data_IF_975460919598
#
_entry.id   IF_975460919598
#
_cell.length_a   1.000
_cell.length_b   1.000
_cell.length_c   1.000
_cell.angle_alpha   90.00
_cell.angle_beta   90.00
_cell.angle_gamma   90.00
#
_symmetry.space_group_name_H-M   'P 1'
#
loop_
_entity.id
_entity.type
_entity.pdbx_description
1 polymer ?
#
# COMPACT_ATOMS: atom_id res chain seq x y z
N UNK A 1 6.15 25.36 6.47
CA UNK A 1 6.80 24.55 5.75
C UNK A 1 7.26 23.50 6.34
N UNK A 2 7.59 22.25 6.33
CA UNK A 2 7.73 21.36 6.74
C UNK A 2 9.44 21.46 7.89
N UNK A 3 9.16 21.26 9.44
CA UNK A 3 10.42 21.41 9.91
C UNK A 3 12.26 20.10 9.34
N UNK A 4 12.90 20.27 9.34
CA UNK A 4 13.57 19.41 9.20
C UNK A 4 13.55 17.75 9.31
N UNK A 5 13.57 18.30 10.66
CA UNK A 5 12.98 16.85 11.28
C UNK A 5 12.12 15.95 10.97
N UNK A 6 10.48 17.04 10.70
CA UNK A 6 9.60 16.11 10.01
C UNK A 6 9.81 15.08 8.18
N UNK A 7 10.83 16.50 7.84
CA UNK A 7 11.36 15.56 6.54
C UNK A 7 12.30 14.25 7.01
N UNK A 8 12.93 14.39 7.74
CA UNK A 8 13.77 13.68 8.20
C UNK A 8 13.30 12.25 8.18
N UNK A 9 12.19 12.34 8.80
CA UNK A 9 11.01 11.29 9.40
C UNK A 9 10.49 11.04 8.12
N UNK A 10 9.87 11.97 7.45
CA UNK A 10 9.21 11.34 6.27
C UNK A 10 9.89 10.34 5.25
N UNK A 11 11.32 10.90 5.29
CA UNK A 11 12.39 9.95 4.27
C UNK A 11 12.26 8.94 4.86
N UNK A 12 12.55 8.41 6.16
CA UNK A 12 13.24 7.23 6.75
C UNK A 12 11.65 6.63 7.03
N UNK A 13 10.67 6.95 7.13
CA UNK A 13 9.13 6.25 6.37
C UNK A 13 9.43 5.86 5.24
N UNK A 14 9.11 6.45 4.58
CA UNK A 14 9.48 6.29 3.12
C UNK A 14 11.00 5.25 2.47
N UNK A 15 11.78 5.32 3.02
CA UNK A 15 12.46 4.07 2.57
C UNK A 15 12.16 3.12 3.11
N UNK A 16 11.49 2.83 4.35
CA UNK A 16 11.54 1.67 5.05
C UNK A 16 10.22 0.85 4.24
N UNK A 17 9.40 1.71 3.80
CA UNK A 17 7.97 1.34 2.68
C UNK A 17 8.79 0.86 1.57
N UNK A 18 9.35 1.99 0.64
CA UNK A 18 9.99 1.20 -0.55
C UNK A 18 11.10 -0.38 -0.45
N UNK A 19 11.70 -0.40 0.75
CA UNK A 19 12.58 -1.72 1.23
C UNK A 19 11.18 -2.82 1.46
N UNK A 20 9.97 -2.52 2.05
CA UNK A 20 9.08 -3.44 2.43
C UNK A 20 8.47 -3.64 0.78
N UNK A 21 8.39 -3.02 0.21
CA UNK A 21 7.60 -3.36 -0.62
C UNK A 21 8.42 -3.90 -2.18
N UNK A 22 10.07 -3.86 -2.06
CA UNK A 22 10.40 -4.34 -3.12
C UNK A 22 10.72 -5.95 -2.41
N UNK A 23 10.98 -5.56 -1.04
CA UNK A 23 10.88 -6.94 -0.64
C UNK A 23 10.19 -8.17 -0.63
N UNK A 24 8.99 -7.64 -0.58
CA UNK A 24 7.47 -8.43 -0.40
C UNK A 24 6.57 -8.42 -1.37
N UNK A 25 6.83 -7.17 -2.30
CA UNK A 25 5.52 -6.87 -3.44
C UNK A 25 4.53 -6.29 -3.04
N UNK A 26 4.81 -5.68 -1.55
CA UNK A 26 2.95 -4.78 -1.13
C UNK A 26 3.97 -4.27 0.37
N UNK A 27 3.17 -2.94 0.46
CA UNK A 27 3.63 -2.42 1.78
C UNK A 27 3.43 -0.86 1.95
N UNK A 28 4.35 -0.43 0.65
CA UNK A 28 4.73 0.68 0.95
C UNK A 28 3.92 1.98 0.96
N UNK A 29 2.65 1.90 0.52
CA UNK A 29 1.43 3.19 0.44
C UNK A 29 0.87 3.35 1.85
N UNK A 30 0.72 1.77 2.66
CA UNK A 30 0.16 1.43 4.00
C UNK A 30 1.04 1.73 5.35
N UNK A 31 2.02 1.81 4.76
CA UNK A 31 3.10 2.18 5.49
C UNK A 31 3.07 3.97 5.64
N UNK A 32 3.44 4.19 4.28
CA UNK A 32 3.38 5.68 4.18
C UNK A 32 2.84 6.24 4.47
N UNK A 33 1.30 6.45 4.12
CA UNK A 33 -0.21 7.25 4.76
C UNK A 33 -0.44 6.65 6.02
N UNK A 34 -0.49 5.87 6.80
CA UNK A 34 0.12 5.76 8.29
C UNK A 34 0.70 6.25 8.93
N UNK A 35 1.93 6.53 8.91
CA UNK A 35 3.17 7.06 9.40
C UNK A 35 2.79 8.72 8.73
N UNK A 36 3.16 8.69 7.69
CA UNK A 36 3.44 10.12 6.95
C UNK A 36 2.32 10.68 6.78
N UNK A 37 0.80 10.59 7.25
CA UNK A 37 0.27 11.44 7.23
C UNK A 37 0.24 12.18 8.52
N UNK A 38 0.52 11.79 9.26
CA UNK A 38 0.86 12.52 11.06
C UNK A 38 1.71 13.92 10.66
N UNK A 39 2.68 13.56 9.32
CA UNK A 39 3.64 14.48 9.24
C UNK A 39 3.00 15.75 7.88
N UNK A 40 2.63 15.33 7.21
CA UNK A 40 2.09 15.73 5.74
C UNK A 40 0.95 15.63 5.60
N UNK A 41 -0.02 16.69 5.04
CA UNK A 41 -1.31 16.34 4.41
C UNK A 41 -1.40 15.16 3.74
N UNK A 42 -2.79 14.62 3.98
CA UNK A 42 -3.08 13.50 2.91
C UNK A 42 -2.87 13.53 1.37
N UNK A 43 -3.43 15.00 1.17
CA UNK A 43 -3.71 15.55 0.11
C UNK A 43 -2.40 16.14 -0.50
N UNK A 44 -0.96 16.37 0.08
CA UNK A 44 -0.01 15.94 -0.44
C UNK A 44 0.61 15.19 -0.53
N UNK A 45 1.05 14.48 0.44
CA UNK A 45 1.44 12.85 0.62
C UNK A 45 0.99 11.93 -0.72
N UNK A 46 -0.03 11.60 -0.99
CA UNK A 46 -0.78 10.83 -2.02
C UNK A 46 -0.06 11.34 -3.39
N UNK A 47 -0.09 12.20 -4.00
CA UNK A 47 -0.08 12.64 -5.14
C UNK A 47 1.85 13.07 -5.14
N UNK A 48 1.96 13.29 -4.41
CA UNK A 48 3.79 12.92 -3.79
C UNK A 48 4.59 11.27 -3.83
N UNK A 49 3.68 10.50 -3.40
CA UNK A 49 4.07 9.14 -3.15
C UNK A 49 3.87 8.17 -4.29
N UNK A 50 3.08 7.97 -4.52
CA UNK A 50 2.98 7.38 -5.58
C UNK A 50 2.98 7.40 -6.99
N UNK A 51 3.40 7.92 -7.64
CA UNK A 51 4.45 8.17 -8.73
C UNK A 51 5.31 7.56 -8.39
N UNK A 52 6.21 7.67 -7.62
CA UNK A 52 7.56 7.17 -7.02
C UNK A 52 6.95 5.20 -7.06
N UNK A 53 5.61 5.03 -6.13
CA UNK A 53 5.56 3.67 -6.12
C UNK A 53 5.50 3.46 -7.70
N UNK A 54 5.19 3.84 -8.50
CA UNK A 54 4.51 3.26 -9.73
C UNK A 54 6.08 3.26 -10.34
N UNK A 55 7.50 3.76 -10.22
CA UNK A 55 8.94 3.43 -10.35
C UNK A 55 9.19 2.54 -9.95
N UNK A 56 8.95 2.09 -8.65
CA UNK A 56 9.38 1.15 -8.12
C UNK A 56 8.64 -0.40 -8.80
N UNK A 57 6.89 -0.79 -8.80
CA UNK A 57 6.46 -1.12 -9.56
C UNK A 57 6.70 -1.79 -11.41
N UNK A 58 7.00 -0.32 -11.67
CA UNK A 58 7.79 -0.64 -13.09
C UNK A 58 9.30 -1.31 -13.29
N UNK A 59 10.24 -0.85 -11.80
CA UNK A 59 11.52 -1.70 -12.48
C UNK A 59 11.38 -3.14 -11.84
N UNK A 60 10.19 -3.73 -10.68
CA UNK A 60 10.33 -4.98 -10.72
C UNK A 60 9.78 -5.62 -11.47
N UNK A 61 8.26 -5.18 -12.41
CA UNK A 61 8.09 -5.73 -13.63
C UNK A 61 8.94 -5.85 -14.43
N UNK A 62 9.61 -4.62 -15.01
CA UNK A 62 10.70 -4.92 -16.35
C UNK A 62 11.78 -6.40 -15.99
N UNK A 63 12.48 -6.07 -14.42
CA UNK A 63 13.30 -7.16 -13.74
C UNK A 63 12.84 -8.65 -14.41
N UNK A 64 11.20 -8.63 -14.16
CA UNK A 64 10.55 -10.08 -13.54
C UNK A 64 9.55 -10.16 -14.45
N UNK A 65 8.80 -9.76 -15.83
CA UNK A 65 7.99 -10.04 -16.55
C UNK A 65 7.40 -11.41 -16.66
N UNK A 66 8.31 -12.31 -16.90
CA UNK A 66 7.95 -13.59 -17.49
C UNK A 66 7.04 -14.22 -15.97
N UNK A 67 7.57 -13.95 -15.01
CA UNK A 67 6.90 -14.88 -14.24
C UNK A 67 5.70 -13.92 -13.19
N UNK A 68 5.05 -13.02 -13.86
CA UNK A 68 3.75 -12.69 -14.20
C UNK A 68 2.53 -13.66 -14.09
N UNK A 69 1.55 -14.11 -13.15
CA UNK A 69 0.80 -14.68 -13.32
C UNK A 69 -0.60 -13.62 -13.78
N UNK A 70 -0.46 -13.82 -15.14
CA UNK A 70 -1.41 -12.57 -16.40
C UNK A 70 -2.57 -13.55 -15.89
N UNK A 71 -3.38 -14.33 -16.12
CA UNK A 71 -4.46 -15.41 -15.75
C UNK A 71 -4.99 -14.92 -14.59
N UNK A 72 -4.38 -15.48 -13.65
CA UNK A 72 -4.82 -15.14 -12.41
C UNK A 72 -4.89 -13.27 -12.13
N UNK A 73 -4.02 -12.57 -12.21
CA UNK A 73 -4.20 -11.06 -12.48
C UNK A 73 -5.53 -10.60 -13.48
N UNK A 74 -5.84 -11.14 -14.51
CA UNK A 74 -6.47 -10.48 -15.44
C UNK A 74 -8.13 -10.77 -14.87
N UNK A 75 -7.76 -12.22 -14.76
CA UNK A 75 -9.50 -12.63 -14.59
C UNK A 75 -10.60 -12.58 -13.30
N UNK A 76 -8.81 -12.54 -11.74
CA UNK A 76 -9.44 -12.96 -10.66
C UNK A 76 -8.80 -11.42 -9.75
N UNK A 77 -8.43 -10.86 -10.12
CA UNK A 77 -8.17 -9.85 -8.93
C UNK A 77 -8.71 -8.46 -10.00
N UNK A 78 -7.96 -8.42 -10.78
CA UNK A 78 -8.46 -7.12 -11.62
C UNK A 78 -9.74 -6.33 -11.52
N UNK A 79 -11.07 -6.87 -12.22
CA UNK A 79 -12.26 -6.93 -12.62
C UNK A 79 -12.89 -6.60 -11.17
N UNK A 80 -12.93 -7.00 -10.05
CA UNK A 80 -13.19 -6.84 -8.97
C UNK A 80 -12.44 -5.79 -8.26
N UNK A 81 -11.14 -5.31 -8.49
CA UNK A 81 -10.66 -4.77 -7.56
C UNK A 81 -10.54 -2.74 -8.15
N UNK A 82 -10.85 -3.28 -9.54
CA UNK A 82 -11.02 -1.70 -10.85
C UNK A 82 -12.19 -1.44 -10.26
N UNK A 83 -13.39 -2.31 -10.17
CA UNK A 83 -14.84 -1.97 -9.94
C UNK A 83 -14.51 -0.97 -8.04
N UNK A 84 -13.99 -1.88 -7.56
CA UNK A 84 -14.09 -1.42 -5.99
C UNK A 84 -12.77 0.23 -5.83
N UNK A 85 -12.29 0.23 -6.82
CA UNK A 85 -11.35 1.45 -6.80
C UNK A 85 -12.20 2.68 -7.48
N UNK A 86 -13.14 2.35 -8.47
CA UNK A 86 -13.67 3.75 -9.23
C UNK A 86 -14.72 3.78 -7.77
N UNK A 87 -15.40 3.28 -6.95
CA UNK A 87 -16.02 3.61 -5.95
C UNK A 87 -15.83 4.29 -4.89
N UNK A 88 -14.04 3.68 -4.77
CA UNK A 88 -13.21 4.50 -4.12
C UNK A 88 -12.83 5.35 -4.03
N UNK A 89 -12.64 5.69 -5.52
CA UNK A 89 -12.49 7.41 -6.23
C UNK A 89 -13.58 8.70 -5.49
N UNK A 90 -14.70 7.73 -5.82
CA UNK A 90 -15.71 8.34 -5.93
C UNK A 90 -15.64 8.89 -4.20
N UNK A 91 -15.81 7.97 -3.32
CA UNK A 91 -16.17 8.06 -1.76
C UNK A 91 -15.23 9.23 -1.88
N UNK A 92 -13.99 9.40 -2.04
CA UNK A 92 -12.51 10.42 -1.70
C UNK A 92 -13.43 11.22 -2.23
N UNK A 93 -13.77 11.43 -3.15
CA UNK A 93 -13.88 12.98 -4.09
C UNK A 93 -15.19 13.70 -2.21
N UNK A 94 -16.13 13.16 -2.12
CA UNK A 94 -17.39 13.23 -1.55
C UNK A 94 -16.79 13.65 0.12
N UNK A 95 -15.91 12.34 0.85
CA UNK A 95 -15.93 12.77 1.92
C UNK A 95 -14.83 13.89 2.44
N UNK A 96 -15.36 14.20 3.57
CA UNK A 96 -14.42 14.96 4.61
C UNK A 96 -13.29 14.11 4.56
N UNK A 97 -11.79 14.91 4.17
CA UNK A 97 -10.43 14.67 4.51
C UNK A 97 -10.32 13.52 5.99
N UNK A 98 -11.06 14.40 6.78
CA UNK A 98 -11.16 14.31 8.21
C UNK A 98 -12.05 12.92 8.38
N UNK A 99 -13.39 12.60 8.38
CA UNK A 99 -13.79 11.36 8.39
C UNK A 99 -13.12 10.29 7.59
N UNK A 100 -12.94 10.39 6.44
CA UNK A 100 -12.11 9.62 5.33
C UNK A 100 -10.64 9.21 6.39
N UNK A 101 -9.94 9.94 6.92
CA UNK A 101 -8.74 8.96 7.71
C UNK A 101 -9.22 8.88 8.82
N UNK A 102 -9.85 8.91 9.36
CA UNK A 102 -10.78 8.29 10.44
C UNK A 102 -10.80 6.90 9.98
N UNK A 103 -11.73 6.91 9.58
CA UNK A 103 -12.15 5.21 9.12
C UNK A 103 -10.91 4.93 8.29
N UNK A 104 -10.10 4.83 7.47
CA UNK A 104 -8.56 4.61 7.21
C UNK A 104 -8.11 3.90 8.74
N UNK A 105 -7.60 5.10 9.53
CA UNK A 105 -7.45 4.71 10.50
C UNK A 105 -7.85 3.13 11.71
N UNK A 106 -9.48 3.45 11.84
CA UNK A 106 -9.71 2.37 11.97
C UNK A 106 -9.71 0.98 11.08
N UNK A 107 -10.00 0.85 10.00
CA UNK A 107 -9.21 -0.19 8.91
C UNK A 107 -8.09 -0.94 8.84
N UNK A 108 -7.02 -0.30 9.28
CA UNK A 108 -5.72 -0.07 9.43
C UNK A 108 -5.17 -0.96 10.98
N UNK A 109 -6.21 -0.40 11.82
CA UNK A 109 -6.54 -1.10 13.12
C UNK A 109 -7.36 -2.34 13.27
N UNK A 110 -8.09 -2.43 12.57
CA UNK A 110 -8.91 -3.60 12.64
C UNK A 110 -7.70 -4.87 11.74
N UNK A 111 -7.51 -4.04 10.85
CA UNK A 111 -6.29 -5.17 9.83
C UNK A 111 -5.66 -5.54 10.67
N UNK A 112 -4.18 -4.37 10.85
CA UNK A 112 -3.12 -5.27 11.59
C UNK A 112 -3.59 -6.11 13.14
N UNK A 113 -4.38 -5.40 13.73
CA UNK A 113 -4.89 -6.64 15.23
C UNK A 113 -4.85 -8.04 14.30
N UNK A 114 -6.08 -8.24 13.26
CA UNK A 114 -6.43 -9.31 12.73
C UNK A 114 -5.22 -10.22 12.42
N UNK A 115 -4.41 -9.83 11.40
CA UNK A 115 -3.40 -10.33 11.32
C UNK A 115 -2.31 -10.59 12.09
N UNK A 116 -1.98 -10.06 13.03
CA UNK A 116 -1.29 -10.39 13.90
C UNK A 116 -2.29 -11.07 14.88
N UNK A 117 -3.07 -11.22 15.51
CA UNK A 117 -3.63 -12.80 15.50
C UNK A 117 -3.61 -13.72 15.03
N UNK A 118 -3.95 -13.62 13.69
CA UNK A 118 -3.34 -14.95 12.77
C UNK A 118 -1.98 -15.51 12.77
N UNK A 119 -0.81 -14.32 12.54
CA UNK A 119 0.21 -14.54 12.98
C UNK A 119 0.59 -15.42 14.36
N UNK A 120 0.05 -15.29 15.05
CA UNK A 120 0.10 -15.77 16.85
C UNK A 120 -0.64 -16.85 17.36
N UNK A 121 -2.10 -17.11 16.37
CA UNK A 121 -2.62 -18.29 17.16
C UNK A 121 -2.76 -19.04 16.32
N UNK A 122 -2.76 -19.49 14.78
CA UNK A 122 -2.94 -20.55 13.76
C UNK A 122 -2.22 -20.53 12.56
N UNK A 123 -1.70 -21.63 11.54
CA UNK A 123 -0.94 -22.24 10.70
C UNK A 123 -2.10 -21.58 9.33
N UNK A 124 -1.48 -20.53 8.32
CA UNK A 124 -2.26 -19.94 7.06
C UNK A 124 -2.80 -20.89 6.84
N UNK A 125 -4.64 -20.91 6.80
CA UNK A 125 -5.46 -21.79 6.07
C UNK A 125 -5.30 -21.49 4.65
N UNK A 126 -4.53 -22.99 4.21
CA UNK A 126 -4.76 -23.48 2.83
C UNK A 126 -5.96 -23.61 2.21
N UNK A 127 -6.92 -23.66 2.54
CA UNK A 127 -8.07 -24.73 2.58
C UNK A 127 -8.29 -23.30 1.43
N UNK A 128 -9.12 -23.92 -0.32
CA UNK A 128 -9.55 -22.61 -1.27
C UNK A 128 -10.86 -21.79 -0.66
N UNK A 129 -10.85 -20.56 -0.82
CA UNK A 129 -11.60 -19.41 -0.92
C UNK A 129 -12.84 -19.67 -1.50
N UNK A 130 -14.19 -19.16 -1.06
CA UNK A 130 -15.57 -19.41 -1.77
C UNK A 130 -15.21 -17.89 -2.50
N UNK A 131 -16.15 -18.61 -3.81
CA UNK A 131 -15.62 -17.27 -4.85
C UNK A 131 -16.25 -15.76 -4.73
N UNK A 132 -17.40 -16.02 -4.03
CA UNK A 132 -17.55 -14.75 -3.50
C UNK A 132 -16.94 -13.67 -2.08
N UNK A 133 -16.58 -14.35 -1.14
CA UNK A 133 -15.83 -14.23 -0.54
C UNK A 133 -14.36 -13.16 -0.64
N UNK A 134 -13.84 -13.98 -1.60
CA UNK A 134 -12.41 -13.33 -3.22
C UNK A 134 -13.03 -11.91 -3.73
N UNK A 135 -14.39 -12.09 -4.34
CA UNK A 135 -14.80 -11.22 -4.80
C UNK A 135 -14.75 -9.95 -3.98
N UNK A 136 -15.91 -10.06 -2.93
CA UNK A 136 -15.95 -9.33 -1.63
C UNK A 136 -14.81 -8.66 -1.29
N UNK A 137 -13.57 -9.57 -0.58
CA UNK A 137 -12.23 -9.09 -0.26
C UNK A 137 -11.82 -7.85 -1.33
N UNK A 138 -11.77 -8.42 -2.55
CA UNK A 138 -10.94 -8.01 -3.70
C UNK A 138 -11.71 -6.28 -3.76
N UNK A 139 -13.01 -6.51 -3.91
CA UNK A 139 -13.75 -5.28 -4.09
C UNK A 139 -13.21 -4.19 -3.24
N UNK A 140 -13.17 -4.65 -1.62
CA UNK A 140 -13.18 -3.99 -1.11
C UNK A 140 -11.91 -3.37 -0.80
N UNK A 141 -10.96 -4.16 -1.21
CA UNK A 141 -9.17 -3.78 -1.50
C UNK A 141 -9.38 -2.63 -2.14
N UNK A 142 -10.32 -2.41 -3.26
CA UNK A 142 -10.02 -1.58 -4.46
C UNK A 142 -11.08 -0.66 -3.95
N UNK A 143 -11.66 -0.39 -3.23
CA UNK A 143 -12.38 0.47 -2.43
C UNK A 143 -11.46 1.72 -1.93
N UNK A 144 -10.31 0.62 -0.71
CA UNK A 144 -9.58 1.37 0.12
C UNK A 144 -8.71 1.97 -0.85
N UNK A 145 -8.10 1.01 -2.07
CA UNK A 145 -7.04 1.45 -2.84
C UNK A 145 -7.32 2.55 -3.27
N UNK A 146 -8.63 3.11 -4.02
CA UNK A 146 -9.23 4.10 -4.70
C UNK A 146 -9.44 5.85 -3.70
N UNK A 147 -9.71 5.21 -2.57
CA UNK A 147 -9.73 6.16 -1.52
C UNK A 147 -8.35 6.48 -0.88
N UNK A 148 -6.67 5.88 -0.77
CA UNK A 148 -5.55 6.01 -0.51
C UNK A 148 -4.85 5.70 -0.95
N UNK A 149 -4.84 4.68 -2.20
CA UNK A 149 -3.74 3.74 -2.58
C UNK A 149 -3.48 2.97 -1.72
N UNK A 150 -3.96 2.32 -0.54
CA UNK A 150 -3.53 1.07 -0.14
C UNK A 150 -4.73 0.16 0.54
N UNK A 151 -5.51 -0.26 -0.76
CA UNK A 151 -6.09 -1.49 -0.59
C UNK A 151 -5.05 -2.95 -0.51
N UNK A 152 -3.50 -3.11 -0.61
CA UNK A 152 -3.05 -3.84 -0.92
C UNK A 152 -2.82 -4.93 0.08
N UNK A 153 -3.55 -4.94 1.82
CA UNK A 153 -3.91 -6.05 2.46
C UNK A 153 -4.73 -6.95 2.26
N UNK A 154 -6.11 -6.29 2.19
CA UNK A 154 -7.20 -7.03 1.49
C UNK A 154 -6.50 -7.70 0.10
N UNK A 155 -6.36 -7.37 -0.76
CA UNK A 155 -5.66 -7.99 -2.25
C UNK A 155 -4.33 -9.28 -1.98
N UNK A 156 -3.47 -8.90 -0.91
CA UNK A 156 -2.39 -9.44 -0.55
C UNK A 156 -3.24 -10.89 0.39
N UNK A 157 -4.06 -10.25 0.95
CA UNK A 157 -4.45 -11.71 1.52
C UNK A 157 -5.33 -12.99 0.59
N UNK A 158 -5.64 -12.11 -0.35
CA UNK A 158 -6.72 -13.38 -1.21
C UNK A 158 -5.72 -13.60 -1.85
N UNK A 159 -4.59 -13.00 -2.95
CA UNK A 159 -3.23 -13.12 -3.57
C UNK A 159 -2.54 -14.35 -3.43
N UNK A 160 -2.32 -14.27 -1.93
CA UNK A 160 -1.41 -15.08 -1.14
C UNK A 160 -1.88 -16.40 -0.72
N UNK A 161 -3.08 -16.86 -0.97
CA UNK A 161 -4.12 -18.25 -0.92
C UNK A 161 -3.25 -18.66 -2.52
N UNK A 162 -3.81 -18.23 -3.67
CA UNK A 162 -2.83 -18.72 -4.71
C UNK A 162 -1.62 -18.63 -5.33
N UNK A 163 -1.16 -17.60 -5.11
CA UNK A 163 0.13 -17.28 -5.64
C UNK A 163 1.40 -17.71 -4.85
N UNK A 164 1.96 -18.87 -4.65
CA UNK A 164 2.50 -19.77 -3.61
C UNK A 164 4.01 -19.12 -4.14
N UNK A 165 4.62 -19.19 -4.85
CA UNK A 165 6.02 -18.65 -5.44
C UNK A 165 5.82 -17.52 -5.03
N UNK A 166 6.82 -16.95 -4.43
CA UNK A 166 7.06 -15.56 -4.19
C UNK A 166 7.38 -14.56 -5.05
N UNK A 167 8.18 -14.93 -6.05
CA UNK A 167 8.33 -14.52 -7.19
C UNK A 167 7.29 -14.07 -8.07
N UNK A 168 6.43 -15.32 -8.38
CA UNK A 168 5.20 -14.96 -8.75
C UNK A 168 4.14 -14.10 -8.46
N UNK A 169 4.20 -14.22 -7.05
CA UNK A 169 3.38 -13.34 -6.14
C UNK A 169 3.75 -11.86 -6.06
N UNK A 170 5.29 -11.15 -5.92
CA UNK A 170 5.87 -10.42 -5.95
C UNK A 170 5.45 -9.28 -7.19
N UNK A 171 5.64 -10.12 -8.23
CA UNK A 171 5.60 -9.53 -9.58
C UNK A 171 4.06 -9.00 -10.04
N UNK A 172 3.20 -10.03 -9.85
CA UNK A 172 1.87 -10.14 -10.11
C UNK A 172 1.53 -8.90 -9.22
N UNK A 173 1.60 -8.71 -7.99
CA UNK A 173 1.04 -7.76 -7.30
C UNK A 173 1.69 -6.59 -7.84
N UNK A 174 3.36 -6.90 -8.09
CA UNK A 174 3.92 -5.33 -8.61
C UNK A 174 3.16 -4.58 -10.12
N UNK A 175 2.42 -5.75 -10.81
CA UNK A 175 1.68 -5.23 -12.36
C UNK A 175 0.61 -4.89 -11.40
N UNK A 176 -0.39 -5.31 -10.63
CA UNK A 176 -1.24 -4.66 -10.65
C UNK A 176 -1.03 -3.35 -9.92
N UNK A 177 -0.42 -3.18 -9.11
CA UNK A 177 0.21 -1.59 -8.45
C UNK A 177 0.00 -0.34 -9.35
N UNK A 178 1.41 -1.08 -10.52
CA UNK A 178 1.60 -0.35 -11.92
C UNK A 178 0.61 0.11 -12.42
N UNK A 179 -0.65 -0.77 -12.40
CA UNK A 179 -1.92 -0.32 -13.17
C UNK A 179 -3.05 0.39 -12.29
N UNK A 180 -3.08 0.12 -11.14
CA UNK A 180 -3.83 1.03 -10.01
C UNK A 180 -3.33 2.05 -10.04
N UNK A 181 -2.06 2.33 -9.66
CA UNK A 181 -1.45 3.92 -9.51
C UNK A 181 -1.47 4.37 -10.72
N UNK A 182 -0.91 3.81 -11.87
CA UNK A 182 -1.02 4.47 -13.05
C UNK A 182 -2.52 5.53 -13.10
N UNK A 183 -3.54 5.02 -12.45
CA UNK A 183 -5.09 4.89 -12.66
C UNK A 183 -5.45 6.75 -11.14
N UNK A 184 -4.86 6.18 -10.72
CA UNK A 184 -4.51 7.09 -9.56
C UNK A 184 -3.50 8.32 -10.04
N UNK A 185 -2.61 8.30 -10.09
CA UNK A 185 -1.69 9.37 -10.86
C UNK A 185 -2.36 10.20 -11.99
N UNK A 186 -3.13 9.86 -12.93
CA UNK A 186 -4.19 10.15 -14.08
C UNK A 186 -5.25 10.73 -13.09
N UNK A 187 -5.79 10.40 -12.12
CA UNK A 187 -6.78 11.27 -11.40
C UNK A 187 -5.87 12.08 -10.70
N UNK A 188 -5.14 12.18 -9.75
CA UNK A 188 -4.26 13.61 -9.59
C UNK A 188 -4.22 14.39 -10.66
N UNK A 189 -3.49 14.51 -11.74
CA UNK A 189 -3.14 15.15 -12.46
C UNK A 189 -4.43 15.88 -12.95
N UNK A 190 -5.80 15.33 -13.47
CA UNK A 190 -7.23 15.46 -13.78
C UNK A 190 -7.64 16.59 -12.27
N UNK A 191 -7.29 15.82 -11.35
CA UNK A 191 -7.98 16.63 -10.09
C UNK A 191 -6.82 18.08 -9.62
N UNK A 192 -5.70 18.32 -10.41
CA UNK A 192 -5.02 19.43 -10.29
C UNK A 192 -3.76 18.96 -8.69
N UNK A 193 -4.11 18.20 -8.18
CA UNK A 193 -3.08 17.49 -7.21
C UNK A 193 -1.72 17.43 -7.63
N UNK A 194 -1.19 17.29 -8.21
CA UNK A 194 0.35 17.15 -9.37
C UNK A 194 0.60 18.63 -8.75
N UNK A 195 0.82 19.59 -7.87
CA UNK A 195 1.44 20.52 -7.59
C UNK A 195 2.84 20.95 -7.69
N UNK A 196 3.48 22.00 -8.16
CA UNK A 196 5.22 22.42 -7.95
C UNK A 196 5.42 21.27 -6.57
N UNK A 197 4.50 21.31 -5.05
CA UNK A 197 4.50 21.15 -3.76
C UNK A 197 4.80 19.53 -3.70
N UNK A 198 3.88 18.72 -4.80
CA UNK A 198 3.64 17.59 -4.84
C UNK A 198 4.80 17.15 -5.19
N UNK A 199 5.52 17.40 -6.72
CA UNK A 199 6.43 17.38 -7.55
C UNK A 199 7.57 17.96 -6.90
N UNK A 200 8.26 18.96 -6.31
CA UNK A 200 9.42 18.80 -4.97
C UNK A 200 8.95 17.96 -3.81
N UNK A 201 7.85 17.24 -3.21
CA UNK A 201 8.22 16.33 -2.33
C UNK A 201 8.63 15.06 -3.19
N UNK A 202 8.29 14.40 -4.49
CA UNK A 202 8.56 13.61 -4.76
C UNK A 202 10.29 13.42 -5.14
N UNK A 203 10.35 14.53 -5.72
CA UNK A 203 12.22 14.82 -6.11
C UNK A 203 12.70 14.62 -4.81
N UNK A 204 12.55 14.69 -3.49
CA UNK A 204 13.21 14.48 -2.20
C UNK A 204 13.06 13.42 -1.70
N UNK A 205 11.79 12.65 -1.96
CA UNK A 205 12.03 11.30 -1.64
C UNK A 205 12.53 10.11 -2.31
N UNK A 206 12.66 10.56 -4.24
CA UNK A 206 13.55 9.91 -5.01
C UNK A 206 14.91 9.07 -4.32
N UNK A 207 15.78 9.84 -3.83
CA UNK A 207 16.82 8.70 -3.17
C UNK A 207 16.40 8.08 -2.68
N UNK A 208 15.16 7.89 -1.62
CA UNK A 208 14.49 6.39 -0.62
C UNK A 208 14.25 5.72 -1.74
N UNK A 209 13.75 5.86 -2.78
CA UNK A 209 13.25 5.02 -3.59
C UNK A 209 14.48 3.73 -4.27
N UNK A 210 15.40 4.81 -4.43
CA UNK A 210 16.49 4.01 -5.32
C UNK A 210 17.44 3.44 -4.18
N UNK A 211 17.16 3.43 -2.73
CA UNK A 211 17.81 2.46 -1.95
C UNK A 211 16.92 1.49 -1.29
N UNK A 212 15.86 2.07 -1.46
CA UNK A 212 14.76 1.06 -1.01
C UNK A 212 14.57 -0.27 -1.79
N UNK A 213 15.04 -0.10 -3.09
CA UNK A 213 14.91 -0.74 -4.53
C UNK A 213 16.69 -1.49 -4.20
N UNK A 214 17.15 -0.75 -3.51
CA UNK A 214 18.82 -1.83 -3.39
C UNK A 214 18.89 -2.77 -2.30
N UNK A 215 18.21 -2.16 -0.94
CA UNK A 215 18.20 -3.18 0.13
C UNK A 215 17.08 -4.09 0.00
N UNK A 216 15.85 -3.47 -0.76
CA UNK A 216 14.90 -4.33 -0.58
C UNK A 216 14.94 -5.53 -1.54
N UNK A 217 15.72 -5.44 -2.67
CA UNK A 217 15.85 -6.71 -3.27
C UNK A 217 16.70 -7.73 -3.09
N UNK A 218 17.92 -7.19 -2.10
CA UNK A 218 18.95 -7.85 -1.26
C UNK A 218 18.04 -8.95 -0.25
N UNK A 219 17.01 -8.12 0.57
CA UNK A 219 16.00 -8.67 1.68
C UNK A 219 15.09 -9.66 0.97
N UNK A 220 14.59 -9.67 -0.42
CA UNK A 220 14.18 -10.32 -0.52
C UNK A 220 14.25 -12.10 -1.03
N UNK A 221 15.87 -11.60 -0.79
CA UNK A 221 16.88 -12.53 -1.63
C UNK A 221 16.81 -13.57 0.23
N UNK A 222 16.89 -12.71 1.21
CA UNK A 222 17.72 -13.54 2.45
C UNK A 222 16.46 -13.69 3.52
N UNK A 223 15.11 -12.70 3.76
CA UNK A 223 13.97 -12.68 4.70
C UNK A 223 13.27 -14.04 4.64
N UNK A 224 13.30 -14.53 5.69
CA UNK A 224 12.28 -15.76 6.40
C UNK A 224 11.14 -14.85 6.54
N UNK A 225 10.25 -14.62 5.65
CA UNK A 225 9.19 -13.88 5.77
C UNK A 225 8.19 -13.88 6.83
N UNK A 226 8.04 -14.59 7.16
CA UNK A 226 7.46 -14.50 9.34
C UNK A 226 7.91 -13.22 9.90
N UNK A 227 9.17 -12.97 10.06
CA UNK A 227 9.85 -12.17 10.58
C UNK A 227 9.44 -10.67 10.36
N UNK A 228 9.96 -10.49 9.07
CA UNK A 228 9.41 -9.54 8.80
C UNK A 228 7.73 -8.65 8.53
N UNK A 229 7.30 -10.08 8.22
CA UNK A 229 5.72 -9.81 8.50
C UNK A 229 4.96 -9.37 10.01
N UNK A 230 6.06 -9.90 11.11
CA UNK A 230 5.51 -9.76 12.39
C UNK A 230 5.48 -8.21 12.66
N UNK A 231 7.06 -7.94 12.12
CA UNK A 231 7.43 -6.68 12.29
C UNK A 231 6.73 -5.22 11.51
N UNK A 232 6.31 -5.40 10.95
CA UNK A 232 5.57 -4.31 9.67
C UNK A 232 4.31 -4.38 10.27
N UNK A 233 3.09 -5.47 10.40
CA UNK A 233 1.87 -5.52 10.95
C UNK A 233 2.23 -4.55 12.72
N UNK A 234 3.15 -4.83 13.46
CA UNK A 234 3.12 -4.22 14.68
C UNK A 234 3.38 -2.69 14.44
N UNK A 235 4.12 -2.42 13.87
CA UNK A 235 4.65 -0.86 13.17
C UNK A 235 3.31 -0.10 13.08
N UNK A 236 2.04 -0.79 11.63
CA UNK A 236 1.07 -0.27 11.49
C UNK A 236 -0.15 -0.40 12.74
N UNK A 237 -0.06 -1.44 13.21
CA UNK A 237 -0.72 -1.08 14.22
C UNK A 237 -0.95 -0.13 15.41
N UNK A 238 0.69 0.09 15.71
CA UNK A 238 0.78 1.36 16.57
C UNK A 238 0.72 2.60 15.87
N UNK A 239 0.83 2.77 14.60
CA UNK A 239 0.82 4.05 14.00
C UNK A 239 -0.73 4.22 13.54
N UNK A 240 -1.89 3.31 13.47
CA UNK A 240 -3.18 3.62 12.93
C UNK A 240 -3.75 3.68 14.62
N UNK A 241 -3.38 3.36 15.66
CA UNK A 241 -3.64 3.77 16.97
C UNK A 241 -3.41 4.86 17.04
N UNK A 242 -2.19 5.28 16.79
CA UNK A 242 -1.72 6.73 17.19
C UNK A 242 -2.69 7.88 16.37
N UNK A 243 -2.93 7.37 15.14
CA UNK A 243 -3.74 8.15 13.95
C UNK A 243 -5.46 8.27 14.60
N UNK A 244 -5.57 7.01 14.99
CA UNK A 244 -7.37 7.62 15.49
C UNK A 244 -7.35 8.30 16.70
N UNK A 245 -6.24 7.99 17.73
CA UNK A 245 -6.35 8.73 19.40
C UNK A 245 -6.13 10.05 19.36
N UNK A 246 -5.19 10.03 18.22
CA UNK A 246 -4.71 11.93 17.22
C UNK A 246 -6.50 12.54 16.79
N UNK A 247 -7.12 11.19 16.32
CA UNK A 247 -8.57 12.49 15.94
C UNK A 247 -9.70 12.50 17.30
N UNK A 248 -9.46 11.45 17.62
CA UNK A 248 -10.44 11.30 18.94
C UNK A 248 -10.00 12.23 20.56
N UNK A 249 -9.05 12.46 20.08
CA UNK A 249 -8.36 13.54 21.42
C UNK A 249 -7.96 14.73 20.78
N UNK A 250 -8.09 15.71 19.92
CA UNK A 250 -8.08 16.86 19.34
C UNK A 250 -9.17 17.87 18.93
N UNK A 251 -10.47 16.85 20.02
CA UNK A 251 -12.10 17.79 20.15
C UNK A 251 -11.63 18.89 21.57
#
# INVERSE_FOLDING_TARGET
MLTASAIALLMAIVFVAFVTEAAVGFGATILTVTLGAHLVPIKVLLPAFVPLNILLSLWIVALHHKDIDRDYLTRRILPSVAVGMIGGMGLYRIGSPEHLLLGFGVFVVLLSAGELYKVFRFKASSAPMAAWKSIGMLGAGGIVHGMFGSGGPLIVYVAGRQLHDKGKFRVTLATLWLILNTVLVLHFLIAGDLTLTTLKTSMLLLPMLALGIAVGDQAHKRLAQHVFRVVVWLVLLVAAVILVGRHMFAD
#
